data_IF_086363815583
#
_entry.id   IF_086363815583
#
_cell.length_a   1.000
_cell.length_b   1.000
_cell.length_c   1.000
_cell.angle_alpha   90.00
_cell.angle_beta   90.00
_cell.angle_gamma   90.00
#
_symmetry.space_group_name_H-M   'P 1'
#
loop_
_entity.id
_entity.type
_entity.pdbx_description
1 polymer ?
#
# COMPACT_ATOMS: atom_id res chain seq x y z
N UNK A 1 7.03 18.37 47.41
CA UNK A 1 6.30 19.03 46.46
C UNK A 1 5.32 17.92 45.58
N UNK A 2 4.29 18.25 45.64
CA UNK A 2 2.95 17.06 45.00
C UNK A 2 3.09 17.33 43.34
N UNK A 3 3.22 15.90 43.10
CA UNK A 3 3.68 15.99 41.37
C UNK A 3 1.97 15.46 40.45
N UNK A 4 1.43 15.76 41.48
CA UNK A 4 -0.21 15.85 40.75
C UNK A 4 -0.93 16.98 40.71
N UNK A 5 -0.90 17.43 39.38
CA UNK A 5 -2.04 18.71 38.72
C UNK A 5 -2.81 18.48 38.63
N UNK A 6 -3.81 18.37 39.33
CA UNK A 6 -5.22 18.15 39.05
C UNK A 6 -5.54 19.29 37.96
N UNK A 7 -6.11 18.79 36.86
CA UNK A 7 -6.66 19.89 36.16
C UNK A 7 -7.86 19.93 36.25
N UNK A 8 -8.18 21.67 37.20
CA UNK A 8 -9.87 21.91 37.58
C UNK A 8 -10.11 22.71 36.37
N UNK A 9 -10.93 21.77 35.59
CA UNK A 9 -11.41 21.95 34.29
C UNK A 9 -13.06 22.33 34.83
N UNK A 10 -13.33 22.85 35.71
CA UNK A 10 -14.61 23.39 36.12
C UNK A 10 -15.72 24.10 35.73
N UNK A 11 -15.01 23.96 33.95
CA UNK A 11 -16.85 24.28 33.13
C UNK A 11 -17.21 23.48 32.00
N UNK A 12 -17.08 22.27 32.30
CA UNK A 12 -18.28 20.94 31.80
C UNK A 12 -18.68 20.70 32.91
N UNK A 13 -19.82 20.78 32.83
CA UNK A 13 -20.90 20.35 33.46
C UNK A 13 -21.35 18.90 33.66
N UNK A 14 -20.27 17.84 32.76
CA UNK A 14 -20.82 15.97 33.13
C UNK A 14 -19.69 15.57 32.93
N UNK A 15 -19.17 14.66 33.62
CA UNK A 15 -18.07 13.69 32.82
C UNK A 15 -17.78 13.27 31.65
N UNK A 16 -19.07 12.91 31.24
CA UNK A 16 -19.27 12.56 29.53
C UNK A 16 -18.76 14.16 28.69
N UNK A 17 -18.94 15.04 29.15
CA UNK A 17 -18.44 16.72 28.30
C UNK A 17 -17.47 16.57 28.29
N UNK A 18 -16.79 16.09 29.64
CA UNK A 18 -14.89 15.95 29.94
C UNK A 18 -14.35 15.33 28.90
N UNK A 19 -14.72 14.03 29.06
CA UNK A 19 -14.35 12.45 28.17
C UNK A 19 -14.63 12.95 26.56
N UNK A 20 -15.19 13.44 26.28
CA UNK A 20 -16.10 14.02 24.33
C UNK A 20 -14.62 15.25 24.23
N UNK A 21 -14.30 16.06 25.03
CA UNK A 21 -13.17 17.42 24.74
C UNK A 21 -11.94 16.55 24.95
N UNK A 22 -11.57 15.58 25.97
CA UNK A 22 -10.52 14.95 25.76
C UNK A 22 -9.86 14.10 24.47
N UNK A 23 -11.41 13.49 24.11
CA UNK A 23 -11.21 12.77 22.95
C UNK A 23 -10.90 13.95 21.49
N UNK A 24 -11.75 14.60 21.39
CA UNK A 24 -11.47 15.45 20.41
C UNK A 24 -9.92 16.33 20.20
N UNK A 25 -9.53 16.77 21.56
CA UNK A 25 -8.33 17.06 21.96
C UNK A 25 -7.15 16.36 20.88
N UNK A 26 -7.52 15.24 21.64
CA UNK A 26 -6.20 13.95 20.93
C UNK A 26 -6.47 13.64 19.44
N UNK A 27 -7.69 13.75 19.25
CA UNK A 27 -7.81 13.79 17.42
C UNK A 27 -7.20 14.67 16.87
N UNK A 28 -7.07 16.21 17.20
CA UNK A 28 -6.96 17.10 16.87
C UNK A 28 -5.25 17.63 16.86
N UNK A 29 -4.77 16.65 17.90
CA UNK A 29 -3.58 16.90 18.08
C UNK A 29 -2.94 15.77 17.01
N UNK A 30 -3.49 14.35 16.74
CA UNK A 30 -2.75 13.47 15.61
C UNK A 30 -3.07 14.56 14.40
N UNK A 31 -4.07 14.96 14.15
CA UNK A 31 -4.32 15.65 12.65
C UNK A 31 -2.84 16.87 12.44
N UNK A 32 -2.99 17.80 13.72
CA UNK A 32 -1.56 18.51 13.68
C UNK A 32 -0.44 17.72 13.31
N UNK A 33 0.08 16.55 14.18
CA UNK A 33 1.24 16.12 13.74
C UNK A 33 1.65 15.13 12.35
N UNK A 34 0.80 14.74 12.07
CA UNK A 34 0.42 14.46 10.15
C UNK A 34 0.64 15.93 9.54
N UNK A 35 -0.36 16.71 9.62
CA UNK A 35 0.01 17.98 8.91
C UNK A 35 1.35 18.40 9.01
N UNK A 36 1.51 18.70 10.19
CA UNK A 36 3.23 18.88 10.08
C UNK A 36 4.27 17.90 9.40
N UNK A 37 4.03 16.65 9.44
CA UNK A 37 5.21 15.22 8.77
C UNK A 37 4.68 15.78 7.39
N UNK A 38 3.76 15.99 7.10
CA UNK A 38 3.03 15.99 5.50
C UNK A 38 3.93 17.51 4.99
N UNK A 39 3.68 18.26 5.44
CA UNK A 39 4.47 20.03 5.43
C UNK A 39 6.22 19.25 5.63
N UNK A 40 6.67 18.49 6.15
CA UNK A 40 8.17 18.80 6.30
C UNK A 40 8.71 17.62 5.23
N UNK A 41 7.99 16.82 4.50
CA UNK A 41 8.01 16.00 3.50
C UNK A 41 8.03 16.87 2.16
N UNK A 42 7.21 17.31 2.31
CA UNK A 42 6.83 18.54 1.18
C UNK A 42 8.00 19.33 0.70
N UNK A 43 8.82 20.22 1.81
CA UNK A 43 9.76 20.85 1.98
C UNK A 43 10.66 20.35 1.41
N UNK A 44 11.10 18.59 1.85
CA UNK A 44 12.41 18.11 1.61
C UNK A 44 12.42 17.60 0.61
N UNK A 45 11.61 17.27 -0.66
CA UNK A 45 11.13 16.95 -1.66
C UNK A 45 11.43 18.12 -2.39
N UNK A 46 11.12 19.60 -2.58
CA UNK A 46 11.42 20.55 -3.05
C UNK A 46 12.82 20.89 -2.67
N UNK A 47 13.69 20.89 -2.09
CA UNK A 47 14.62 20.50 -1.76
C UNK A 47 15.79 19.60 -2.41
N UNK A 48 15.53 18.66 -2.54
CA UNK A 48 15.73 17.51 -3.75
C UNK A 48 15.93 17.63 -4.74
N UNK A 49 14.77 18.62 -5.23
CA UNK A 49 14.49 18.98 -6.77
C UNK A 49 15.09 20.16 -6.78
N UNK A 50 15.07 21.19 -6.15
CA UNK A 50 15.76 21.74 -6.49
C UNK A 50 17.80 21.53 -6.45
N UNK A 51 17.95 20.85 -5.76
CA UNK A 51 19.62 20.26 -5.97
C UNK A 51 20.20 19.67 -7.21
N UNK A 52 18.81 18.25 -7.49
CA UNK A 52 19.26 17.55 -8.72
C UNK A 52 19.11 18.66 -9.98
N UNK A 53 18.18 19.62 -9.96
CA UNK A 53 18.05 20.86 -10.81
C UNK A 53 19.75 21.33 -11.40
N UNK A 54 20.06 21.90 -10.07
CA UNK A 54 21.44 22.41 -10.06
C UNK A 54 22.73 21.52 -10.50
N UNK A 55 22.69 20.06 -10.23
CA UNK A 55 23.55 19.25 -9.78
C UNK A 55 23.71 18.41 -11.53
N UNK A 56 22.21 18.72 -12.32
CA UNK A 56 22.14 18.95 -14.26
C UNK A 56 22.31 19.49 -14.47
N UNK A 57 21.90 20.55 -14.86
CA UNK A 57 22.80 22.42 -14.73
C UNK A 57 24.22 21.99 -14.80
N UNK A 58 24.83 21.92 -13.52
CA UNK A 58 26.65 21.82 -13.63
C UNK A 58 27.02 20.88 -14.42
N UNK A 59 26.30 19.23 -14.69
CA UNK A 59 26.89 18.43 -15.57
C UNK A 59 26.99 18.54 -16.84
N UNK A 60 25.76 19.18 -17.50
CA UNK A 60 25.67 19.88 -18.75
C UNK A 60 26.69 20.89 -19.21
N UNK A 61 27.09 21.75 -18.48
CA UNK A 61 28.33 23.12 -18.14
C UNK A 61 29.48 22.34 -18.32
N UNK A 62 29.90 20.93 -17.26
CA UNK A 62 31.01 20.62 -17.91
C UNK A 62 31.64 19.39 -18.90
N UNK A 63 30.03 18.67 -19.55
CA UNK A 63 30.43 18.27 -20.79
C UNK A 63 30.63 19.24 -22.16
N UNK A 64 29.81 20.10 -22.14
CA UNK A 64 30.08 21.50 -23.16
C UNK A 64 31.49 21.94 -22.89
N UNK A 65 32.30 22.21 -21.69
CA UNK A 65 33.57 22.68 -21.63
C UNK A 65 34.86 21.35 -22.18
N UNK A 66 33.98 20.20 -21.80
CA UNK A 66 35.39 19.32 -22.33
C UNK A 66 35.37 18.96 -24.02
N UNK A 67 34.08 19.04 -24.81
CA UNK A 67 33.90 19.16 -25.90
C UNK A 67 34.21 20.51 -26.81
N UNK A 68 34.79 21.55 -26.28
CA UNK A 68 35.62 22.12 -26.78
C UNK A 68 37.09 22.30 -26.85
N UNK A 69 36.74 21.30 -25.94
CA UNK A 69 39.15 21.45 -25.56
C UNK A 69 39.56 20.15 -26.66
N UNK A 70 38.61 19.46 -27.06
CA UNK A 70 39.30 17.99 -27.51
C UNK A 70 39.42 18.17 -29.17
N UNK A 71 39.15 19.67 -29.70
CA UNK A 71 39.20 19.87 -31.27
C UNK A 71 40.38 20.24 -31.77
N UNK A 72 40.84 21.02 -30.85
CA UNK A 72 42.29 21.57 -30.90
C UNK A 72 43.27 21.26 -30.04
N UNK A 73 44.25 20.75 -31.23
CA UNK A 73 45.80 19.98 -30.97
C UNK A 73 45.81 18.64 -30.27
N UNK A 74 46.11 17.23 -31.03
CA UNK A 74 47.02 16.63 -30.99
C UNK A 74 48.41 16.58 -30.11
N UNK A 75 48.56 15.30 -29.45
CA UNK A 75 49.92 15.32 -28.77
C UNK A 75 50.31 16.31 -27.56
N UNK A 76 49.47 15.96 -26.55
CA UNK A 76 50.09 15.89 -24.91
C UNK A 76 49.96 15.62 -24.22
N UNK A 77 50.86 14.46 -24.07
CA UNK A 77 50.50 13.28 -22.92
C UNK A 77 50.56 14.25 -21.35
N UNK A 78 49.34 14.85 -20.93
CA UNK A 78 49.14 15.51 -19.55
C UNK A 78 49.39 14.51 -18.78
N UNK A 79 50.27 13.96 -17.81
CA UNK A 79 50.09 13.42 -16.72
C UNK A 79 49.59 14.21 -15.81
N UNK A 80 48.49 14.53 -15.57
CA UNK A 80 47.27 15.12 -14.30
C UNK A 80 47.74 14.47 -13.25
N UNK A 81 48.54 14.44 -12.33
CA UNK A 81 48.36 14.46 -10.59
C UNK A 81 47.61 15.96 -10.49
N UNK A 82 45.85 14.97 -10.72
CA UNK A 82 45.21 16.41 -9.68
C UNK A 82 45.20 15.88 -8.42
N UNK A 83 45.73 16.47 -7.98
CA UNK A 83 45.71 17.03 -6.17
C UNK A 83 44.01 17.08 -5.78
N UNK A 84 42.92 16.21 -6.73
CA UNK A 84 41.77 16.76 -6.22
C UNK A 84 41.12 15.79 -4.67
N UNK A 85 40.68 17.16 -4.30
CA UNK A 85 40.03 16.26 -2.74
C UNK A 85 39.50 15.35 -3.04
N UNK A 86 40.41 14.60 -2.31
CA UNK A 86 39.28 12.53 -2.55
C UNK A 86 38.45 12.88 -1.90
N UNK A 87 36.71 13.35 -2.62
CA UNK A 87 35.54 13.40 -1.87
C UNK A 87 35.21 11.80 -2.20
N UNK A 88 35.59 11.34 -0.83
CA UNK A 88 35.29 9.62 -0.06
C UNK A 88 33.96 9.86 -0.19
N UNK A 89 32.83 9.63 -1.82
CA UNK A 89 31.54 9.01 -1.76
C UNK A 89 31.36 8.56 -0.95
N UNK A 90 31.22 8.67 -0.20
CA UNK A 90 30.80 8.20 1.85
C UNK A 90 30.15 6.76 1.33
N UNK A 91 30.55 5.60 1.50
CA UNK A 91 30.23 4.18 1.69
C UNK A 91 28.90 4.29 2.10
N UNK A 92 28.21 5.09 3.13
CA UNK A 92 26.63 5.06 3.05
C UNK A 92 25.89 5.78 1.76
N UNK A 93 26.29 6.70 0.99
CA UNK A 93 25.66 6.58 -0.66
C UNK A 93 25.81 5.66 -1.38
N UNK A 94 26.93 5.13 -1.43
CA UNK A 94 26.86 3.59 -1.75
C UNK A 94 25.54 2.64 -1.77
N UNK A 95 25.64 2.49 -0.50
CA UNK A 95 24.83 1.32 0.06
C UNK A 95 23.13 2.04 0.13
N UNK A 96 22.69 3.30 0.05
CA UNK A 96 21.93 3.55 0.21
C UNK A 96 21.24 3.49 -1.93
N UNK A 97 22.12 3.92 -2.83
CA UNK A 97 21.74 3.56 -4.55
C UNK A 97 21.67 1.90 -3.92
N UNK A 98 22.63 0.64 -3.79
CA UNK A 98 22.47 -0.26 -3.55
C UNK A 98 21.16 -0.76 -2.85
N UNK A 99 20.76 -0.50 -1.55
CA UNK A 99 19.57 -0.68 -0.56
C UNK A 99 18.25 -0.44 -1.50
N UNK A 100 18.34 0.94 -2.36
CA UNK A 100 17.14 1.12 -3.32
C UNK A 100 16.41 -0.09 -4.56
N UNK A 101 18.29 -0.17 -5.22
CA UNK A 101 18.09 -0.98 -5.93
C UNK A 101 17.64 -2.51 -5.51
N UNK A 102 18.10 -2.79 -4.64
CA UNK A 102 17.30 -3.81 -3.69
C UNK A 102 16.04 -4.21 -2.93
N UNK A 103 15.79 -3.26 -3.09
CA UNK A 103 14.05 -2.64 -2.07
C UNK A 103 13.51 -2.65 -3.62
N UNK A 104 13.49 -2.92 -4.62
CA UNK A 104 12.93 -3.07 -5.87
C UNK A 104 13.05 -4.53 -6.31
N UNK A 105 12.64 -5.35 -4.98
CA UNK A 105 12.71 -6.39 -5.08
C UNK A 105 11.54 -6.81 -5.92
N UNK A 106 11.55 -8.27 -6.75
CA UNK A 106 10.32 -7.79 -7.58
C UNK A 106 8.83 -7.98 -6.93
N UNK A 107 8.78 -6.90 -7.36
CA UNK A 107 7.06 -6.80 -6.26
C UNK A 107 5.84 -7.21 -7.66
N UNK A 108 6.38 -8.49 -7.97
CA UNK A 108 5.32 -9.57 -8.22
C UNK A 108 4.64 -9.45 -6.94
N UNK A 109 3.37 -8.80 -6.37
CA UNK A 109 2.75 -8.93 -5.86
C UNK A 109 1.39 -9.26 -6.97
N UNK A 110 1.27 -10.47 -6.88
CA UNK A 110 0.40 -11.30 -7.73
C UNK A 110 -0.81 -10.79 -6.84
N UNK A 111 -1.31 -9.90 -7.62
CA UNK A 111 -2.73 -9.11 -7.00
C UNK A 111 -4.18 -9.31 -7.71
N UNK A 112 -5.29 -9.91 -7.07
CA UNK A 112 -6.25 -10.12 -7.80
C UNK A 112 -7.59 -9.43 -7.05
N UNK A 113 -8.52 -9.14 -7.69
CA UNK A 113 -9.68 -8.27 -7.14
C UNK A 113 -9.27 -7.00 -6.28
N UNK A 114 -8.23 -6.82 -5.89
CA UNK A 114 -7.60 -5.34 -5.62
C UNK A 114 -6.91 -6.02 -3.99
N UNK A 115 -6.90 -7.60 -3.81
CA UNK A 115 -5.79 -8.22 -2.93
C UNK A 115 -4.87 -8.95 -3.16
N UNK A 116 -3.97 -9.57 -1.96
CA UNK A 116 -2.51 -9.93 -2.37
C UNK A 116 -2.89 -11.56 -2.92
N UNK A 117 -1.94 -12.43 -3.66
CA UNK A 117 -2.18 -13.62 -3.60
C UNK A 117 -0.75 -13.82 -4.01
N UNK A 118 -0.67 -15.43 -3.38
CA UNK A 118 0.63 -16.19 -3.07
C UNK A 118 1.19 -16.56 -4.43
N UNK A 119 1.98 -17.35 -3.94
CA UNK A 119 3.06 -18.00 -5.38
C UNK A 119 2.16 -18.76 -5.89
N UNK A 120 1.21 -19.48 -5.39
CA UNK A 120 0.50 -20.44 -5.39
C UNK A 120 -0.82 -20.29 -5.88
N UNK A 121 -1.36 -19.03 -5.95
CA UNK A 121 -2.59 -18.37 -6.36
C UNK A 121 -3.31 -18.63 -5.63
N UNK A 122 -3.57 -18.93 -4.49
CA UNK A 122 -3.84 -18.33 -3.25
C UNK A 122 -4.34 -16.84 -2.72
N UNK A 123 -5.61 -16.39 -2.45
CA UNK A 123 -5.84 -15.69 -1.90
C UNK A 123 -5.03 -15.08 -0.65
N UNK A 124 -4.79 -13.66 -0.17
CA UNK A 124 -3.72 -13.89 0.55
C UNK A 124 -4.36 -13.37 2.15
N UNK A 125 -4.00 -13.22 3.40
CA UNK A 125 -4.63 -12.97 4.46
C UNK A 125 -5.80 -11.54 4.39
N UNK A 126 -4.90 -10.44 3.32
CA UNK A 126 -5.81 -9.14 3.08
C UNK A 126 -7.57 -9.63 2.44
N UNK A 127 -7.41 -10.78 1.93
CA UNK A 127 -8.69 -11.05 1.25
C UNK A 127 -9.86 -11.52 2.29
N UNK A 128 -8.84 -12.51 3.20
CA UNK A 128 -9.92 -13.07 4.28
C UNK A 128 -10.42 -11.79 5.43
N UNK A 129 -9.18 -11.46 5.42
CA UNK A 129 -9.68 -10.36 6.40
C UNK A 129 -11.28 -9.60 5.85
N UNK A 130 -10.95 -8.94 4.66
CA UNK A 130 -12.24 -8.11 4.16
C UNK A 130 -13.54 -9.38 4.08
N UNK A 131 -12.82 -10.39 3.62
CA UNK A 131 -14.24 -11.43 3.20
C UNK A 131 -15.11 -12.22 4.78
N UNK A 132 -14.15 -11.37 5.94
CA UNK A 132 -14.60 -11.96 7.31
C UNK A 132 -14.27 -13.45 7.17
N UNK A 133 -13.21 -14.36 6.47
CA UNK A 133 -13.08 -15.86 6.25
C UNK A 133 -12.15 -15.75 7.68
N UNK A 134 -11.67 -17.25 8.10
CA UNK A 134 -10.04 -17.39 8.74
C UNK A 134 -9.21 -17.13 8.47
N UNK A 135 -8.35 -16.68 9.19
CA UNK A 135 -7.14 -16.14 8.37
C UNK A 135 -6.49 -17.17 7.71
N UNK A 136 -6.47 -18.58 8.20
CA UNK A 136 -6.02 -19.57 7.65
C UNK A 136 -6.51 -20.00 6.55
N UNK A 137 -7.72 -19.55 5.89
CA UNK A 137 -9.07 -20.17 5.12
C UNK A 137 -8.08 -19.85 3.54
N UNK A 138 -7.56 -20.68 2.66
CA UNK A 138 -7.40 -20.73 1.62
C UNK A 138 -8.51 -21.41 0.69
N UNK A 139 -8.65 -20.11 -0.77
CA UNK A 139 -9.37 -19.85 -1.95
C UNK A 139 -8.48 -19.30 -2.70
N UNK A 140 -8.31 -20.51 -3.82
CA UNK A 140 -7.60 -19.94 -4.86
C UNK A 140 -8.19 -19.31 -6.23
N UNK A 141 -7.49 -17.83 -6.22
CA UNK A 141 -7.92 -17.27 -7.52
C UNK A 141 -9.10 -17.98 -8.70
N UNK A 142 -8.77 -18.78 -8.92
CA UNK A 142 -9.40 -19.35 -10.08
C UNK A 142 -10.88 -19.79 -9.77
N UNK A 143 -11.33 -19.92 -8.43
CA UNK A 143 -12.14 -20.42 -8.06
C UNK A 143 -12.87 -18.72 -8.04
N UNK A 144 -12.28 -17.91 -7.70
CA UNK A 144 -12.88 -16.56 -7.63
C UNK A 144 -13.47 -15.81 -9.11
N UNK A 145 -12.19 -16.18 -9.80
CA UNK A 145 -12.48 -15.92 -11.59
C UNK A 145 -13.74 -16.46 -11.73
N UNK A 146 -14.35 -18.27 -11.57
CA UNK A 146 -15.16 -19.05 -12.13
C UNK A 146 -16.24 -18.39 -11.34
N UNK A 147 -16.54 -17.80 -10.35
CA UNK A 147 -17.65 -17.30 -9.66
C UNK A 147 -17.90 -15.94 -10.36
N UNK A 148 -17.01 -14.80 -10.92
CA UNK A 148 -17.31 -13.82 -11.74
C UNK A 148 -17.94 -14.21 -12.98
N UNK A 149 -17.20 -15.44 -13.78
CA UNK A 149 -17.72 -16.26 -15.05
C UNK A 149 -19.28 -16.48 -15.23
N UNK A 150 -19.75 -17.24 -13.55
CA UNK A 150 -20.65 -17.42 -13.74
C UNK A 150 -21.94 -16.63 -13.51
N UNK A 151 -21.67 -15.65 -12.36
CA UNK A 151 -22.43 -14.67 -12.62
C UNK A 151 -22.94 -13.82 -13.42
N UNK A 152 -21.65 -13.26 -14.28
CA UNK A 152 -21.97 -12.48 -15.83
C UNK A 152 -22.71 -13.47 -16.63
N UNK A 153 -22.93 -14.53 -16.41
CA UNK A 153 -22.96 -15.51 -17.61
C UNK A 153 -23.95 -16.38 -17.18
N UNK A 154 -24.98 -16.02 -16.23
CA UNK A 154 -26.00 -17.19 -15.65
C UNK A 154 -27.09 -16.65 -16.99
N UNK A 155 -28.42 -17.52 -17.04
CA UNK A 155 -29.50 -16.98 -18.37
C UNK A 155 -30.04 -16.00 -18.31
N UNK A 156 -30.18 -15.10 -16.63
CA UNK A 156 -30.76 -13.85 -16.64
C UNK A 156 -30.22 -13.00 -17.09
N UNK A 157 -28.34 -12.93 -16.91
CA UNK A 157 -27.67 -11.87 -17.06
C UNK A 157 -26.96 -11.85 -18.86
N UNK A 158 -27.14 -13.18 -19.09
CA UNK A 158 -26.88 -13.42 -20.72
C UNK A 158 -27.89 -13.18 -21.40
N UNK A 159 -29.20 -13.31 -21.20
CA UNK A 159 -30.58 -12.55 -22.23
C UNK A 159 -30.31 -11.02 -22.11
N UNK A 160 -30.52 -10.64 -20.93
CA UNK A 160 -30.28 -9.08 -20.78
C UNK A 160 -29.27 -8.18 -21.45
N UNK A 161 -28.04 -9.14 -21.48
CA UNK A 161 -26.32 -8.61 -22.29
C UNK A 161 -27.02 -8.66 -23.49
N UNK A 162 -27.43 -9.53 -24.32
CA UNK A 162 -28.23 -9.65 -25.75
C UNK A 162 -28.85 -8.34 -26.08
N UNK A 163 -29.67 -8.47 -25.13
CA UNK A 163 -31.06 -7.44 -25.46
C UNK A 163 -29.85 -5.99 -25.72
N UNK A 164 -29.35 -5.98 -24.31
CA UNK A 164 -28.98 -4.58 -24.04
C UNK A 164 -28.03 -4.07 -25.36
N UNK A 165 -26.83 -5.12 -25.38
CA UNK A 165 -26.54 -5.21 -26.59
C UNK A 165 -24.81 -4.32 -26.17
N UNK A 166 -25.15 -5.18 -24.82
CA UNK A 166 -23.48 -4.55 -23.61
C UNK A 166 -22.68 -6.08 -23.53
N UNK A 167 -20.87 -6.21 -23.06
CA UNK A 167 -20.25 -7.17 -23.50
C UNK A 167 -20.38 -7.49 -21.88
N UNK A 168 -20.72 -7.34 -20.82
CA UNK A 168 -20.64 -7.39 -19.57
C UNK A 168 -22.00 -6.73 -18.94
N UNK A 169 -22.46 -7.57 -17.77
CA UNK A 169 -23.84 -6.96 -16.85
C UNK A 169 -23.43 -6.07 -15.72
N UNK A 170 -22.32 -6.32 -15.35
CA UNK A 170 -21.92 -5.91 -13.71
C UNK A 170 -20.60 -5.08 -13.95
N UNK A 171 -20.65 -3.80 -14.02
CA UNK A 171 -18.81 -2.70 -13.89
C UNK A 171 -18.32 -3.28 -13.05
N UNK A 172 -18.52 -3.45 -11.88
CA UNK A 172 -17.39 -4.27 -11.03
C UNK A 172 -18.47 -5.28 -10.03
N UNK A 173 -17.64 -6.16 -9.49
CA UNK A 173 -18.07 -6.46 -8.32
C UNK A 173 -17.39 -7.09 -7.04
N UNK A 174 -17.25 -5.99 -6.07
CA UNK A 174 -16.36 -6.38 -4.80
C UNK A 174 -16.57 -8.46 -4.30
N UNK A 175 -15.23 -8.97 -4.86
CA UNK A 175 -15.08 -10.08 -4.23
C UNK A 175 -15.25 -10.37 -3.43
N UNK A 176 -14.81 -9.96 -1.66
CA UNK A 176 -14.64 -9.30 -0.75
C UNK A 176 -15.92 -9.45 -0.12
N UNK A 177 -16.59 -8.80 -0.53
CA UNK A 177 -18.20 -8.58 0.22
C UNK A 177 -19.41 -9.71 -0.62
N UNK A 178 -19.12 -10.33 -1.88
CA UNK A 178 -19.70 -11.22 -2.52
C UNK A 178 -19.23 -12.64 -1.81
N UNK A 179 -18.16 -12.42 -1.05
CA UNK A 179 -17.39 -13.98 -0.47
C UNK A 179 -18.36 -14.05 0.95
N UNK A 180 -18.37 -12.85 1.48
CA UNK A 180 -18.23 -12.45 3.06
C UNK A 180 -19.70 -12.80 3.00
N UNK A 181 -21.09 -12.59 2.37
CA UNK A 181 -22.18 -12.49 2.29
C UNK A 181 -22.19 -14.29 2.23
N UNK A 182 -21.84 -15.34 1.29
CA UNK A 182 -21.80 -16.37 1.42
C UNK A 182 -21.46 -16.94 2.46
N UNK A 183 -20.40 -16.77 3.13
CA UNK A 183 -19.63 -17.36 4.21
C UNK A 183 -20.79 -17.08 5.47
N UNK A 184 -21.28 -16.01 5.63
CA UNK A 184 -22.26 -15.96 6.36
C UNK A 184 -23.19 -16.62 6.57
N UNK A 185 -24.28 -16.88 5.41
CA UNK A 185 -24.74 -18.20 5.08
C UNK A 185 -24.68 -18.98 5.36
N UNK A 186 -23.18 -19.71 5.11
CA UNK A 186 -22.56 -20.99 5.40
C UNK A 186 -22.83 -21.27 6.93
N UNK A 187 -22.15 -20.24 7.73
CA UNK A 187 -21.95 -20.24 8.84
C UNK A 187 -23.62 -20.21 9.72
N UNK A 188 -24.50 -19.78 9.17
CA UNK A 188 -25.77 -19.58 9.43
C UNK A 188 -26.49 -20.56 9.38
N UNK A 189 -25.87 -21.44 8.44
CA UNK A 189 -26.78 -22.76 8.09
C UNK A 189 -26.21 -23.76 9.34
N UNK A 190 -24.83 -23.96 9.15
CA UNK A 190 -23.72 -24.94 9.87
C UNK A 190 -24.40 -24.57 11.72
N UNK A 191 -24.71 -23.30 12.33
CA UNK A 191 -25.07 -23.06 13.21
C UNK A 191 -26.85 -23.56 13.66
N UNK A 192 -27.04 -23.56 12.40
CA UNK A 192 -28.50 -23.99 12.89
C UNK A 192 -28.61 -25.35 12.89
N UNK A 193 -27.79 -26.19 11.65
CA UNK A 193 -28.09 -27.48 12.00
C UNK A 193 -27.19 -28.30 12.94
N UNK A 194 -26.05 -27.67 13.41
CA UNK A 194 -25.20 -28.45 14.45
C UNK A 194 -25.39 -27.47 15.98
N UNK A 195 -25.76 -26.49 15.96
CA UNK A 195 -25.65 -26.17 17.17
C UNK A 195 -24.12 -25.30 17.49
N UNK A 196 -23.44 -25.71 16.34
CA UNK A 196 -21.85 -25.05 16.66
C UNK A 196 -21.37 -24.34 15.77
N UNK A 197 -20.91 -23.32 15.95
CA UNK A 197 -19.88 -22.17 15.12
C UNK A 197 -18.87 -22.69 14.83
N UNK A 198 -18.41 -22.92 15.59
CA UNK A 198 -16.59 -23.15 15.77
C UNK A 198 -16.59 -24.74 15.61
N UNK A 199 -17.45 -25.82 15.12
CA UNK A 199 -17.27 -27.05 14.56
C UNK A 199 -16.15 -26.95 13.34
N UNK A 200 -14.99 -27.43 13.78
CA UNK A 200 -13.74 -27.95 12.73
C UNK A 200 -14.12 -28.93 12.04
N UNK A 201 -14.83 -30.14 12.22
CA UNK A 201 -14.45 -31.27 11.90
C UNK A 201 -16.07 -31.99 12.05
N UNK A 202 -16.56 -33.11 11.01
CA UNK A 202 -17.71 -33.55 10.70
C UNK A 202 -17.69 -35.10 10.64
N UNK A 203 -18.40 -35.49 11.59
CA UNK A 203 -18.35 -37.32 11.87
C UNK A 203 -19.23 -37.65 10.42
N UNK A 204 -19.45 -38.63 10.37
CA UNK A 204 -20.07 -39.50 9.76
C UNK A 204 -21.90 -39.47 9.57
N UNK A 205 -22.13 -39.10 11.55
CA UNK A 205 -23.29 -39.06 11.90
C UNK A 205 -23.57 -37.82 11.63
N UNK A 206 -22.72 -36.99 11.49
CA UNK A 206 -23.32 -35.32 11.14
C UNK A 206 -23.93 -34.87 9.58
#
# INVERSE_FOLDING_TARGET
MSIFTINDNSNYNSILSQSKANKESKENSKISFANAFLKQNASKLNEIQSANSQTLARSKVLNSTNTTNIINNTNFSISSKTSSPNYDISSEFKNSIYTLKYKQADLNTNTAYGYSVDKDGYMGSNFNKAAGLPEDFKIHKSTLDEIERKTENNSYTSDIKKYLGIDKYYTNIDMAETIKQYYNQFNQIVNHTFNDTNKTSFTEAD
#
